data_IF_358838616690
#
_entry.id   IF_358838616690
#
_cell.length_a   1.000
_cell.length_b   1.000
_cell.length_c   1.000
_cell.angle_alpha   90.00
_cell.angle_beta   90.00
_cell.angle_gamma   90.00
#
_symmetry.space_group_name_H-M   'P 1'
#
loop_
_entity.id
_entity.type
_entity.pdbx_description
1 polymer ?
#
# COMPACT_ATOMS: atom_id res chain seq x y z
N UNK A 1 -16.63 -22.47 1.23
CA UNK A 1 -16.01 -21.54 0.93
C UNK A 1 -15.73 -20.94 2.09
N UNK A 2 -14.63 -20.27 3.03
CA UNK A 2 -14.90 -19.96 4.60
C UNK A 2 -14.68 -18.35 3.81
N UNK A 3 -15.59 -17.85 4.91
CA UNK A 3 -16.23 -16.00 4.51
C UNK A 3 -14.81 -15.11 4.07
N UNK A 4 -14.61 -14.72 3.12
CA UNK A 4 -13.75 -13.85 3.08
C UNK A 4 -13.29 -12.49 4.10
N UNK A 5 -14.25 -11.86 5.06
CA UNK A 5 -14.07 -10.87 5.88
C UNK A 5 -13.76 -11.52 7.13
N UNK A 6 -14.06 -12.80 7.44
CA UNK A 6 -13.43 -13.83 8.64
C UNK A 6 -11.98 -13.53 8.43
N UNK A 7 -11.53 -13.91 7.23
CA UNK A 7 -9.90 -14.04 6.79
C UNK A 7 -9.41 -12.82 7.11
N UNK A 8 -9.73 -11.73 6.48
CA UNK A 8 -9.13 -10.28 6.13
C UNK A 8 -9.63 -9.54 7.99
N UNK A 9 -10.10 -10.27 8.67
CA UNK A 9 -10.96 -9.32 10.28
C UNK A 9 -9.65 -10.86 11.21
N UNK A 10 -9.20 -11.98 11.10
CA UNK A 10 -8.47 -12.91 11.45
C UNK A 10 -6.66 -12.05 11.10
N UNK A 11 -6.54 -11.89 9.78
CA UNK A 11 -5.42 -11.67 9.09
C UNK A 11 -4.61 -10.27 10.12
N UNK A 12 -5.84 -9.08 10.31
CA UNK A 12 -5.43 -7.89 10.45
C UNK A 12 -4.89 -8.01 12.17
N UNK A 13 -5.88 -8.64 12.86
CA UNK A 13 -5.78 -9.15 14.04
C UNK A 13 -4.56 -9.64 14.41
N UNK A 14 -3.87 -10.59 13.25
CA UNK A 14 -2.78 -11.09 13.89
C UNK A 14 -1.51 -10.38 13.64
N UNK A 15 -1.64 -9.84 12.65
CA UNK A 15 -0.84 -8.32 12.43
C UNK A 15 -0.31 -7.77 13.41
N UNK A 16 -2.03 -6.99 14.09
CA UNK A 16 -1.96 -5.78 15.17
C UNK A 16 -1.29 -6.73 16.24
N UNK A 17 -1.65 -7.72 16.78
CA UNK A 17 -1.24 -8.42 17.81
C UNK A 17 0.47 -8.92 17.40
N UNK A 18 1.24 -9.11 16.58
CA UNK A 18 2.80 -9.51 16.18
C UNK A 18 3.49 -7.90 16.84
N UNK A 19 2.52 -7.13 15.99
CA UNK A 19 3.04 -5.62 16.50
C UNK A 19 2.89 -5.00 17.68
N UNK A 20 2.59 -6.13 18.75
CA UNK A 20 2.19 -5.27 19.93
C UNK A 20 1.61 -4.43 20.26
N UNK A 21 0.59 -4.35 19.03
CA UNK A 21 -0.70 -2.52 19.11
C UNK A 21 -1.05 -2.90 20.43
N UNK A 22 -1.52 -1.54 21.74
CA UNK A 22 -1.77 -1.40 22.52
C UNK A 22 -3.57 -1.71 22.34
N UNK A 23 -4.48 -2.29 23.38
CA UNK A 23 -5.82 -2.39 22.95
C UNK A 23 -6.35 -0.87 23.20
N UNK A 24 -5.75 -0.16 23.78
CA UNK A 24 -6.43 1.61 24.07
C UNK A 24 -5.56 2.35 23.79
N UNK A 25 -5.56 3.64 23.35
CA UNK A 25 -4.87 4.80 23.11
C UNK A 25 -4.73 5.57 24.28
N UNK A 26 -5.24 5.49 25.54
CA UNK A 26 -4.76 5.77 26.86
C UNK A 26 -5.69 5.06 27.90
N UNK A 27 -4.86 4.46 29.26
CA UNK A 27 -5.53 3.98 30.30
C UNK A 27 -6.95 4.89 30.87
N UNK A 28 -7.09 5.85 30.40
CA UNK A 28 -8.12 6.73 30.76
C UNK A 28 -9.05 6.65 29.83
N UNK A 29 -8.78 6.17 28.74
CA UNK A 29 -10.06 5.74 27.45
C UNK A 29 -11.46 4.87 27.69
N UNK A 30 -12.50 5.12 27.43
CA UNK A 30 -13.79 4.79 27.71
C UNK A 30 -13.60 2.67 27.41
N UNK A 31 -12.99 2.96 27.03
CA UNK A 31 -12.35 1.21 26.70
C UNK A 31 -13.30 0.23 26.42
N UNK A 32 -14.40 1.01 25.82
CA UNK A 32 -15.98 0.74 24.74
C UNK A 32 -15.44 -0.04 23.46
N UNK A 33 -14.73 0.38 22.33
CA UNK A 33 -13.52 0.30 21.30
C UNK A 33 -12.51 0.04 21.62
N UNK A 34 -11.72 -1.09 20.96
CA UNK A 34 -10.34 -1.47 21.23
C UNK A 34 -9.73 -0.73 19.93
N UNK A 35 -7.80 -0.33 19.75
CA UNK A 35 -7.20 0.13 18.72
C UNK A 35 -7.70 -0.49 17.53
N UNK A 36 -7.38 -2.38 17.95
CA UNK A 36 -7.49 -3.08 17.36
C UNK A 36 -8.74 -2.87 16.21
N UNK A 37 -10.18 -3.49 17.36
CA UNK A 37 -11.60 -2.93 16.16
C UNK A 37 -11.66 -1.81 15.91
N UNK A 38 -11.08 -0.83 15.93
CA UNK A 38 -10.89 0.63 14.89
C UNK A 38 -10.20 0.39 13.52
N UNK A 39 -9.04 -0.30 13.67
CA UNK A 39 -7.94 -0.03 12.43
C UNK A 39 -8.81 -1.42 12.00
N UNK A 40 -9.45 -2.49 12.38
CA UNK A 40 -9.97 -3.43 11.13
C UNK A 40 -11.12 -3.02 10.93
N UNK A 41 -12.56 -2.28 11.05
CA UNK A 41 -13.41 -1.34 10.80
C UNK A 41 -13.19 -0.41 9.88
N UNK A 42 -12.20 0.23 10.32
CA UNK A 42 -11.74 1.55 8.85
C UNK A 42 -11.30 0.74 7.47
N UNK A 43 -10.05 -0.43 7.60
CA UNK A 43 -9.85 -1.24 6.69
C UNK A 43 -11.17 -1.73 5.69
N UNK A 44 -12.01 -2.46 6.77
CA UNK A 44 -13.41 -2.99 6.46
C UNK A 44 -14.05 -1.97 5.48
N UNK A 45 -14.36 -1.13 5.97
CA UNK A 45 -15.00 0.50 5.62
C UNK A 45 -14.63 0.60 4.00
N UNK A 46 -12.99 0.52 4.10
CA UNK A 46 -12.62 1.13 2.74
C UNK A 46 -12.65 0.10 1.78
N UNK A 47 -12.49 -1.47 2.40
CA UNK A 47 -12.77 -2.70 1.33
C UNK A 47 -14.34 -2.97 0.75
N UNK A 48 -15.33 -1.77 1.50
CA UNK A 48 -16.82 -2.03 0.92
C UNK A 48 -16.64 -0.57 0.34
N UNK A 49 -15.72 0.33 0.33
CA UNK A 49 -15.71 1.89 -0.25
C UNK A 49 -16.74 2.69 0.15
N UNK A 50 -16.97 2.57 1.43
CA UNK A 50 -18.28 2.90 1.92
C UNK A 50 -18.14 4.60 2.82
N UNK A 51 -18.60 5.48 2.80
CA UNK A 51 -18.35 6.56 3.66
C UNK A 51 -18.89 6.15 5.21
N UNK A 52 -18.60 7.20 6.43
CA UNK A 52 -18.34 6.64 7.21
C UNK A 52 -19.94 6.48 7.86
N UNK A 53 -20.67 7.26 7.31
CA UNK A 53 -22.40 6.91 7.69
C UNK A 53 -22.74 5.45 7.52
N UNK A 54 -22.30 5.57 5.84
CA UNK A 54 -22.89 4.16 5.59
C UNK A 54 -22.61 2.71 5.72
N UNK A 55 -21.08 3.42 6.01
CA UNK A 55 -20.53 1.82 7.00
C UNK A 55 -21.22 1.41 7.96
N UNK A 56 -21.30 2.32 8.90
CA UNK A 56 -22.01 1.81 10.25
C UNK A 56 -23.46 1.59 9.99
N UNK A 57 -24.22 2.10 9.17
CA UNK A 57 -25.59 1.24 8.64
C UNK A 57 -25.82 0.01 7.90
N UNK A 58 -24.67 -0.37 7.18
CA UNK A 58 -23.82 -1.36 6.54
C UNK A 58 -23.51 -2.42 8.23
N UNK A 59 -23.00 -1.97 8.87
CA UNK A 59 -22.67 -2.65 10.40
C UNK A 59 -24.27 -3.13 10.88
N UNK A 60 -24.83 -2.67 11.15
CA UNK A 60 -26.19 -2.48 11.19
C UNK A 60 -27.16 -3.84 11.38
N UNK A 61 -26.73 -3.98 9.86
CA UNK A 61 -27.24 -5.06 8.98
C UNK A 61 -26.14 -6.64 9.10
N UNK A 62 -25.10 -6.62 9.03
CA UNK A 62 -23.52 -7.64 9.30
C UNK A 62 -23.45 -7.95 9.82
N UNK A 63 -24.62 -8.67 10.75
CA UNK A 63 -24.49 -9.13 12.44
C UNK A 63 -23.66 -9.67 12.33
N UNK A 64 -23.02 -11.06 11.42
CA UNK A 64 -22.03 -11.72 11.55
C UNK A 64 -20.56 -11.32 11.64
N UNK A 65 -20.65 -10.10 10.74
CA UNK A 65 -19.02 -9.02 10.74
C UNK A 65 -18.88 -8.07 12.32
N UNK A 66 -20.27 -7.82 12.62
CA UNK A 66 -19.93 -7.16 14.35
C UNK A 66 -20.08 -8.43 15.53
N UNK A 67 -19.88 -9.59 15.49
CA UNK A 67 -19.72 -10.50 16.61
C UNK A 67 -18.61 -11.00 15.96
N UNK A 68 -17.94 -11.14 14.72
CA UNK A 68 -16.66 -11.40 14.39
C UNK A 68 -15.66 -10.24 14.70
N UNK A 69 -16.17 -9.12 14.91
CA UNK A 69 -15.43 -8.05 15.01
C UNK A 69 -15.34 -8.13 17.09
N UNK A 70 -16.26 -8.66 17.37
CA UNK A 70 -16.43 -8.52 19.18
C UNK A 70 -16.96 -7.41 19.58
N UNK A 71 -17.43 -6.68 18.83
CA UNK A 71 -18.28 -5.36 19.51
C UNK A 71 -19.59 -5.82 19.85
N UNK A 72 -20.25 -5.33 21.23
CA UNK A 72 -20.98 -5.32 21.88
C UNK A 72 -22.18 -4.44 21.07
N UNK A 73 -21.56 -2.95 20.72
CA UNK A 73 -22.43 -1.91 20.18
C UNK A 73 -21.63 -1.28 18.89
N UNK A 74 -22.51 -0.88 18.30
CA UNK A 74 -22.19 -0.39 16.84
C UNK A 74 -21.25 1.10 17.16
N UNK A 75 -20.46 1.02 16.54
CA UNK A 75 -20.04 2.59 16.95
C UNK A 75 -20.72 3.73 15.99
N UNK A 76 -21.20 5.36 16.88
CA UNK A 76 -21.11 6.45 16.09
C UNK A 76 -20.30 6.71 14.64
N UNK A 77 -20.74 7.01 13.26
CA UNK A 77 -19.73 7.58 11.97
C UNK A 77 -18.51 8.55 12.51
N UNK A 78 -19.13 9.21 13.63
CA UNK A 78 -17.82 10.35 14.33
C UNK A 78 -16.87 9.70 14.84
N UNK A 79 -17.32 8.71 15.83
CA UNK A 79 -16.06 7.69 16.53
C UNK A 79 -15.08 7.22 15.75
N UNK A 80 -15.77 6.21 14.40
CA UNK A 80 -14.47 6.20 13.60
C UNK A 80 -13.94 6.80 12.56
N UNK A 81 -14.63 8.19 12.47
CA UNK A 81 -13.95 9.71 12.48
C UNK A 81 -12.57 10.35 13.13
N UNK A 82 -13.13 10.44 13.65
CA UNK A 82 -11.97 10.62 15.40
C UNK A 82 -10.92 9.48 15.54
N UNK A 83 -11.26 7.96 15.86
CA UNK A 83 -10.17 7.09 15.42
C UNK A 83 -10.15 7.13 14.55
N UNK A 84 -9.70 7.37 13.18
CA UNK A 84 -9.21 7.73 11.49
C UNK A 84 -8.07 8.81 12.04
N UNK A 85 -8.41 9.78 12.83
CA UNK A 85 -7.60 11.17 13.16
C UNK A 85 -6.41 10.48 13.81
N UNK A 86 -6.59 9.83 14.99
CA UNK A 86 -5.92 9.80 16.20
C UNK A 86 -4.82 8.71 15.56
N UNK A 87 -5.04 7.45 14.95
CA UNK A 87 -4.25 6.58 14.83
C UNK A 87 -3.30 7.46 13.93
N UNK A 88 -1.88 6.27 14.20
CA UNK A 88 -0.44 7.30 13.75
C UNK A 88 -0.50 6.52 12.86
N UNK A 89 0.40 7.23 11.39
CA UNK A 89 0.24 6.83 10.43
C UNK A 89 1.65 6.19 10.02
N UNK A 90 2.69 5.88 11.34
CA UNK A 90 3.53 4.73 11.71
C UNK A 90 2.99 3.88 11.61
N UNK A 91 1.95 3.56 12.43
CA UNK A 91 1.46 2.50 12.79
C UNK A 91 0.84 1.67 11.56
N UNK A 92 0.39 2.79 10.62
CA UNK A 92 -0.37 1.83 9.49
C UNK A 92 0.72 1.80 8.30
N UNK A 93 1.63 2.17 8.37
CA UNK A 93 2.80 1.84 7.43
C UNK A 93 3.77 0.56 8.05
N UNK A 94 4.04 0.43 8.90
CA UNK A 94 4.69 -0.95 9.81
C UNK A 94 3.46 -2.23 9.79
N UNK A 95 2.07 -1.92 9.48
CA UNK A 95 0.93 -2.77 9.57
C UNK A 95 1.19 -3.36 8.24
N UNK A 96 1.46 -2.24 6.66
CA UNK A 96 1.42 -2.45 5.74
C UNK A 96 2.80 -3.27 5.54
N UNK A 97 4.24 -3.31 5.77
CA UNK A 97 5.08 -4.23 5.58
C UNK A 97 5.05 -5.57 6.83
N UNK A 98 4.27 -5.70 7.29
CA UNK A 98 4.21 -6.94 7.90
C UNK A 98 2.63 -8.13 7.46
N UNK A 99 2.55 -7.62 6.24
CA UNK A 99 1.63 -8.42 5.30
C UNK A 99 3.01 -9.71 4.52
N UNK A 100 4.23 -8.94 4.14
CA UNK A 100 5.07 -9.87 3.50
C UNK A 100 5.43 -11.21 4.10
N UNK A 101 6.16 -10.68 5.27
CA UNK A 101 6.57 -11.13 6.42
C UNK A 101 5.82 -12.91 6.84
N UNK A 102 4.56 -12.90 6.32
CA UNK A 102 3.67 -13.70 6.52
C UNK A 102 3.33 -14.88 5.77
N UNK A 103 4.09 -14.36 4.52
CA UNK A 103 3.99 -15.05 3.32
C UNK A 103 5.32 -15.56 2.18
N UNK A 104 6.42 -14.40 2.48
CA UNK A 104 7.77 -14.75 1.95
C UNK A 104 9.08 -14.68 3.32
N UNK A 105 9.26 -15.75 3.81
CA UNK A 105 10.23 -15.40 5.16
C UNK A 105 11.96 -15.15 4.36
N UNK A 106 11.73 -15.19 2.96
CA UNK A 106 13.27 -15.03 2.37
C UNK A 106 13.39 -13.73 1.48
N UNK A 107 14.51 -13.69 1.06
CA UNK A 107 14.44 -12.25 -0.04
C UNK A 107 13.39 -12.60 -0.97
N UNK A 108 12.74 -11.25 -1.77
CA UNK A 108 11.94 -11.17 -2.43
C UNK A 108 12.42 -10.16 -3.71
N UNK A 109 11.56 -10.35 -4.60
CA UNK A 109 11.77 -9.89 -6.02
C UNK A 109 11.24 -8.46 -5.89
N UNK A 110 11.56 -7.40 -5.64
CA UNK A 110 10.80 -6.00 -5.47
C UNK A 110 11.01 -5.39 -6.80
N UNK A 111 9.98 -4.11 -6.29
CA UNK A 111 9.63 -3.34 -7.58
C UNK A 111 8.99 -2.24 -6.50
N UNK A 112 9.03 -1.24 -7.32
CA UNK A 112 8.73 0.44 -7.11
C UNK A 112 7.73 1.20 -8.15
N UNK A 113 7.01 1.81 -7.82
CA UNK A 113 6.53 2.94 -9.20
C UNK A 113 5.21 3.87 -8.23
N UNK A 114 5.13 4.54 -9.16
CA UNK A 114 4.00 5.46 -8.68
C UNK A 114 3.12 5.99 -9.74
N UNK A 115 1.65 6.46 -8.44
CA UNK A 115 0.54 6.59 -9.09
C UNK A 115 0.24 8.30 -8.60
N UNK A 116 -0.80 9.02 -9.50
CA UNK A 116 -1.71 9.89 -9.29
C UNK A 116 -2.96 9.39 -8.54
N UNK A 117 -3.37 9.91 -7.59
CA UNK A 117 -4.77 10.27 -7.05
C UNK A 117 -5.59 11.24 -7.45
N UNK A 118 -6.90 11.32 -7.92
CA UNK A 118 -7.33 12.03 -8.19
C UNK A 118 -8.03 13.13 -6.70
N UNK A 119 -7.79 14.12 -6.32
CA UNK A 119 -8.37 15.08 -5.07
C UNK A 119 -9.11 16.09 -5.79
N UNK A 120 -10.41 15.73 -5.88
CA UNK A 120 -11.26 16.93 -6.53
C UNK A 120 -12.56 17.17 -5.55
N UNK A 121 -12.60 18.64 -5.41
CA UNK A 121 -13.31 19.20 -4.71
C UNK A 121 -14.39 19.73 -5.84
N UNK A 122 -14.28 19.75 -7.31
CA UNK A 122 -14.97 20.88 -7.95
C UNK A 122 -15.15 19.93 -9.07
N UNK A 123 -16.32 20.14 -9.71
CA UNK A 123 -16.48 19.30 -10.82
C UNK A 123 -15.61 19.44 -11.64
N UNK A 124 -15.65 18.52 -13.01
CA UNK A 124 -14.52 19.25 -14.22
C UNK A 124 -14.97 20.33 -14.72
N UNK A 125 -16.53 20.63 -14.98
CA UNK A 125 -16.75 21.93 -15.84
C UNK A 125 -16.27 23.07 -15.12
N UNK A 126 -16.64 22.71 -13.62
CA UNK A 126 -15.62 24.53 -12.54
C UNK A 126 -14.18 24.24 -12.89
N UNK A 127 -13.61 23.38 -12.72
CA UNK A 127 -12.46 23.50 -12.60
C UNK A 127 -11.81 24.08 -13.66
N UNK A 128 -12.22 23.68 -15.76
CA UNK A 128 -11.98 24.01 -17.02
C UNK A 128 -12.43 25.76 -16.48
N UNK A 129 -13.97 26.02 -15.87
CA UNK A 129 -14.55 27.36 -16.01
C UNK A 129 -13.13 28.39 -15.42
N UNK A 130 -12.69 27.77 -14.08
CA UNK A 130 -11.78 28.94 -13.22
C UNK A 130 -10.75 28.39 -13.29
N UNK A 131 -9.94 27.84 -14.57
CA UNK A 131 -8.56 27.42 -14.75
C UNK A 131 -7.96 27.12 -13.64
N UNK A 132 -8.67 26.71 -12.71
CA UNK A 132 -7.98 25.65 -11.19
C UNK A 132 -6.90 24.39 -11.57
N UNK A 133 -6.09 24.79 -10.72
CA UNK A 133 -4.96 23.23 -10.98
C UNK A 133 -5.53 22.22 -10.52
N UNK A 134 -5.45 21.30 -11.51
CA UNK A 134 -6.09 19.74 -11.08
C UNK A 134 -4.89 19.44 -9.96
N UNK A 135 -5.48 19.36 -9.21
CA UNK A 135 -4.44 18.72 -7.37
C UNK A 135 -5.05 17.43 -7.11
N UNK A 136 -3.94 16.68 -7.33
CA UNK A 136 -3.47 15.31 -7.16
C UNK A 136 -2.88 14.87 -6.00
N UNK A 137 -2.69 13.95 -5.12
CA UNK A 137 -1.95 13.16 -4.48
C UNK A 137 -1.28 11.78 -4.99
N UNK A 138 0.21 12.14 -4.61
CA UNK A 138 0.76 11.26 -5.51
C UNK A 138 1.20 9.90 -3.86
N UNK A 139 1.31 8.71 -4.91
CA UNK A 139 1.58 7.95 -3.90
C UNK A 139 2.48 6.67 -5.15
N UNK A 140 4.01 6.33 -3.89
CA UNK A 140 5.14 5.78 -4.29
C UNK A 140 4.74 4.21 -3.63
N UNK A 141 4.58 2.96 -4.72
CA UNK A 141 4.17 1.90 -3.52
C UNK A 141 5.64 1.30 -3.94
N UNK A 142 6.39 0.87 -2.99
CA UNK A 142 7.09 -0.77 -2.84
C UNK A 142 6.34 -1.67 -2.63
N UNK A 143 6.42 -3.10 -3.59
CA UNK A 143 6.12 -4.07 -3.80
C UNK A 143 6.78 -5.91 -4.24
N UNK A 144 6.12 -6.51 -3.58
CA UNK A 144 6.78 -8.40 -3.97
C UNK A 144 6.46 -8.35 -5.38
N UNK A 145 6.94 -8.01 -6.13
CA UNK A 145 6.67 -8.96 -7.61
C UNK A 145 5.67 -10.30 -8.07
N UNK A 146 6.10 -10.86 -6.84
CA UNK A 146 5.57 -12.79 -6.62
C UNK A 146 4.41 -12.87 -6.08
N UNK A 147 4.43 -12.34 -5.20
CA UNK A 147 2.85 -12.07 -4.31
C UNK A 147 2.01 -10.92 -4.83
N UNK A 148 2.59 -10.06 -5.44
CA UNK A 148 1.98 -8.42 -5.47
C UNK A 148 1.41 -7.54 -4.03
N UNK A 149 1.70 -8.01 -3.03
CA UNK A 149 1.71 -7.48 -1.85
C UNK A 149 2.46 -5.79 -1.72
N UNK A 150 1.96 -5.07 -1.16
CA UNK A 150 2.90 -3.36 -1.19
C UNK A 150 3.54 -3.83 0.52
N UNK A 151 4.65 -3.63 0.66
CA UNK A 151 5.48 -3.40 1.41
C UNK A 151 5.94 -1.80 2.33
N UNK A 152 6.03 -1.28 1.15
CA UNK A 152 6.11 0.29 1.78
C UNK A 152 5.08 1.34 0.83
N UNK A 153 5.01 2.67 1.52
CA UNK A 153 4.23 3.46 0.37
C UNK A 153 4.80 5.15 1.17
N UNK A 154 5.16 6.10 0.03
CA UNK A 154 5.30 6.94 0.35
C UNK A 154 4.35 8.18 -0.43
N UNK A 155 3.75 9.03 0.47
CA UNK A 155 2.35 9.83 -0.42
C UNK A 155 3.25 11.32 -0.03
N UNK A 156 2.93 11.86 -1.47
CA UNK A 156 3.43 12.85 -1.51
C UNK A 156 1.97 14.73 -2.27
N UNK A 157 1.69 14.77 -1.00
CA UNK A 157 0.54 16.09 -1.35
C UNK A 157 1.48 17.33 -2.27
N UNK A 158 0.71 18.36 -2.94
CA UNK A 158 0.84 19.08 -3.66
C UNK A 158 1.90 20.37 -2.95
N UNK A 159 2.78 21.03 -3.05
CA UNK A 159 4.12 20.28 -4.53
C UNK A 159 4.39 19.18 -4.80
N UNK A 160 3.99 18.93 -5.88
CA UNK A 160 4.43 17.55 -6.11
C UNK A 160 5.85 17.63 -7.22
N UNK A 161 6.49 16.69 -6.71
CA UNK A 161 8.37 15.95 -7.22
C UNK A 161 7.91 15.09 -7.52
N UNK A 162 9.52 15.04 -8.24
CA UNK A 162 9.90 13.51 -9.25
C UNK A 162 9.65 12.88 -8.65
N UNK A 163 9.79 11.39 -8.74
CA UNK A 163 9.67 10.46 -8.12
C UNK A 163 11.10 9.74 -7.36
N UNK A 164 12.09 10.40 -8.08
CA UNK A 164 13.67 9.76 -7.90
C UNK A 164 14.22 10.73 -6.45
N UNK A 165 13.17 11.57 -6.10
CA UNK A 165 13.83 12.52 -4.96
C UNK A 165 12.96 11.82 -3.80
N UNK A 166 11.88 11.11 -4.00
CA UNK A 166 11.34 10.17 -2.85
C UNK A 166 11.67 8.91 -3.00
N UNK A 167 12.54 8.32 -3.79
CA UNK A 167 12.76 7.31 -3.47
C UNK A 167 13.91 7.31 -2.98
N UNK A 168 14.78 7.02 -2.01
CA UNK A 168 15.27 6.78 -1.14
C UNK A 168 14.61 6.59 0.41
N UNK A 169 13.55 7.59 0.48
CA UNK A 169 12.76 7.34 1.47
C UNK A 169 11.58 6.14 1.42
N UNK A 170 11.46 5.54 0.48
CA UNK A 170 10.46 4.62 -0.05
C UNK A 170 11.21 3.25 0.02
N UNK A 171 12.79 3.30 -0.58
CA UNK A 171 13.93 2.28 -0.19
C UNK A 171 13.90 2.31 1.45
N UNK A 172 14.60 2.65 1.69
CA UNK A 172 14.99 3.12 3.60
C UNK A 172 13.61 1.89 4.10
N UNK A 173 11.97 2.60 4.01
CA UNK A 173 11.44 1.72 4.31
C UNK A 173 10.92 0.40 3.88
N UNK A 174 11.46 0.32 3.01
CA UNK A 174 11.46 -1.29 2.17
C UNK A 174 12.80 -1.98 3.18
N UNK A 175 13.57 -1.70 2.85
CA UNK A 175 15.11 -2.06 3.94
C UNK A 175 14.80 -2.69 5.06
N UNK A 176 13.83 -1.52 5.83
CA UNK A 176 13.53 -1.72 7.01
C UNK A 176 12.43 -2.96 7.41
N UNK A 177 12.05 -3.85 6.58
CA UNK A 177 10.71 -4.68 6.45
C UNK A 177 10.99 -6.11 5.68
N UNK A 178 11.69 -5.87 4.61
CA UNK A 178 12.18 -6.78 4.09
C UNK A 178 13.30 -6.77 3.35
N UNK A 179 13.70 -8.20 3.44
CA UNK A 179 15.32 -8.04 2.59
C UNK A 179 14.53 -9.07 0.91
N UNK A 180 15.63 -8.31 -0.16
CA UNK A 180 15.52 -7.55 -1.52
C UNK A 180 16.65 -8.88 -1.91
N UNK A 181 16.43 -9.22 -3.14
CA UNK A 181 17.60 -9.76 -4.20
C UNK A 181 18.04 -9.03 -5.24
N UNK A 182 16.97 -8.34 -5.94
CA UNK A 182 16.70 -7.69 -7.12
C UNK A 182 15.65 -6.86 -6.94
N UNK A 183 15.78 -5.69 -7.43
CA UNK A 183 14.90 -4.54 -7.30
C UNK A 183 14.47 -3.85 -8.69
N UNK A 184 13.48 -3.82 -9.54
CA UNK A 184 13.12 -3.73 -10.81
C UNK A 184 12.31 -2.21 -10.40
N UNK A 185 12.97 -1.29 -11.27
CA UNK A 185 12.26 0.13 -11.10
C UNK A 185 12.31 0.93 -12.75
N UNK A 186 11.19 1.52 -13.10
CA UNK A 186 11.14 2.20 -14.35
C UNK A 186 12.51 3.26 -14.45
N UNK A 187 12.24 3.51 -15.94
CA UNK A 187 13.64 4.32 -16.35
C UNK A 187 13.81 5.77 -15.42
N UNK A 188 12.33 6.30 -15.43
CA UNK A 188 12.20 7.05 -14.62
C UNK A 188 13.28 7.35 -13.71
N UNK A 189 13.71 6.38 -12.61
CA UNK A 189 14.46 6.10 -11.62
C UNK A 189 16.23 6.11 -12.06
N UNK A 190 16.64 5.92 -13.59
CA UNK A 190 17.78 5.40 -13.73
C UNK A 190 18.92 6.96 -13.37
N UNK A 191 19.61 6.44 -11.89
CA UNK A 191 20.44 7.81 -11.78
C UNK A 191 21.14 6.81 -11.06
N UNK A 192 22.75 7.07 -10.87
CA UNK A 192 23.96 6.51 -10.52
C UNK A 192 23.65 6.27 -9.09
N UNK A 193 23.05 7.32 -8.15
CA UNK A 193 23.01 7.48 -6.73
C UNK A 193 21.78 6.50 -6.93
N UNK A 194 21.07 6.37 -7.44
CA UNK A 194 20.12 5.40 -7.01
C UNK A 194 20.57 4.26 -7.06
N UNK A 195 21.36 3.61 -8.11
CA UNK A 195 22.16 2.12 -8.02
C UNK A 195 23.12 1.88 -7.32
N UNK A 196 23.77 2.99 -6.80
CA UNK A 196 24.55 2.79 -5.49
C UNK A 196 23.99 2.75 -4.12
N UNK A 197 22.63 3.73 -4.13
CA UNK A 197 22.13 2.66 -2.86
C UNK A 197 21.20 1.57 -3.06
N UNK A 198 20.88 0.51 -3.58
CA UNK A 198 20.23 -0.12 -4.09
C UNK A 198 21.66 -1.42 -3.34
N UNK A 199 22.54 -1.03 -4.49
CA UNK A 199 23.87 -2.60 -4.38
C UNK A 199 24.00 -2.34 -2.91
N UNK A 200 24.29 -1.48 -2.02
CA UNK A 200 24.44 -1.01 -1.05
C UNK A 200 24.22 -1.40 0.22
N UNK A 201 23.01 -2.23 -0.03
CA UNK A 201 22.14 -3.23 0.46
C UNK A 201 21.89 -4.82 0.26
N UNK A 202 23.50 -4.55 -1.04
CA UNK A 202 23.29 -6.04 -1.20
C UNK A 202 22.19 -6.45 -1.93
N UNK A 203 21.62 -5.68 -2.98
CA UNK A 203 20.57 -5.61 -3.92
C UNK A 203 20.55 -5.89 -5.39
N UNK A 204 20.36 -6.06 -6.42
CA UNK A 204 20.85 -6.03 -7.48
C UNK A 204 19.97 -5.00 -8.01
N UNK A 205 19.76 -4.17 -8.98
CA UNK A 205 18.95 -3.09 -9.34
C UNK A 205 19.03 -3.42 -10.62
N UNK A 206 17.47 -2.93 -11.43
CA UNK A 206 17.41 -3.43 -12.38
C UNK A 206 16.48 -2.00 -12.83
N UNK A 207 17.18 -1.23 -13.63
CA UNK A 207 16.49 -0.40 -14.30
C UNK A 207 17.28 0.09 -15.14
N UNK A 208 16.42 0.42 -16.80
CA UNK A 208 16.63 0.71 -17.98
C UNK A 208 17.55 2.02 -17.85
N UNK A 209 19.01 2.01 -18.66
CA UNK A 209 19.28 3.43 -18.99
C UNK A 209 18.99 3.98 -19.97
N UNK A 210 18.76 5.60 -19.11
CA UNK A 210 18.41 6.69 -19.93
C UNK A 210 19.83 7.31 -21.39
N UNK A 211 18.95 7.52 -22.36
CA UNK A 211 19.71 8.22 -22.80
C UNK A 211 20.74 7.16 -24.46
N UNK A 212 21.72 7.51 -25.28
CA UNK A 212 22.47 6.82 -26.19
C UNK A 212 22.64 5.16 -26.03
N UNK A 213 22.47 4.56 -26.56
CA UNK A 213 22.79 3.08 -26.54
C UNK A 213 23.53 2.62 -26.18
N UNK A 214 24.88 3.30 -26.72
CA UNK A 214 26.24 3.51 -26.12
C UNK A 214 26.87 3.36 -24.71
N UNK A 215 28.00 2.19 -24.82
CA UNK A 215 28.15 2.09 -23.29
C UNK A 215 29.57 3.36 -22.87
N UNK A 216 30.10 3.23 -23.88
CA UNK A 216 31.37 4.60 -24.13
C UNK A 216 30.55 6.23 -23.51
N UNK A 217 29.13 6.27 -23.40
CA UNK A 217 28.46 7.40 -23.34
C UNK A 217 27.97 7.80 -21.94
N UNK A 218 27.99 6.33 -21.13
CA UNK A 218 27.56 6.64 -20.28
C UNK A 218 28.01 6.45 -19.02
N UNK A 219 28.04 7.56 -18.02
CA UNK A 219 27.93 8.03 -16.89
C UNK A 219 28.13 6.97 -15.95
N UNK A 220 28.44 6.63 -14.75
CA UNK A 220 28.64 5.68 -13.78
C UNK A 220 29.21 4.56 -13.93
N UNK A 221 29.30 3.69 -12.94
CA UNK A 221 29.57 2.48 -12.36
C UNK A 221 28.59 1.49 -13.06
N UNK A 222 27.35 1.49 -12.04
CA UNK A 222 26.39 1.34 -12.08
C UNK A 222 25.80 0.80 -13.43
N UNK A 223 25.71 1.99 -13.88
CA UNK A 223 24.90 2.40 -14.96
C UNK A 223 25.69 1.69 -16.48
N UNK A 224 26.90 1.93 -16.35
CA UNK A 224 27.67 0.83 -17.07
C UNK A 224 27.34 -0.43 -17.19
N UNK A 225 27.52 -0.55 -16.40
CA UNK A 225 27.63 -2.44 -15.48
C UNK A 225 25.67 -2.92 -15.84
N UNK A 226 24.99 -1.89 -15.41
CA UNK A 226 23.32 -2.44 -16.24
C UNK A 226 23.15 -2.53 -17.80
N UNK A 227 23.94 -1.37 -18.20
CA UNK A 227 23.78 -1.78 -20.14
C UNK A 227 24.89 -2.67 -20.41
N UNK A 228 25.69 -3.55 -19.58
CA UNK A 228 26.07 -4.93 -19.91
C UNK A 228 25.11 -5.99 -19.26
N UNK A 229 24.52 -5.86 -18.70
CA UNK A 229 23.80 -7.33 -17.64
C UNK A 229 22.05 -7.12 -17.93
N UNK A 230 21.69 -6.20 -18.63
CA UNK A 230 20.03 -6.03 -18.81
C UNK A 230 19.58 -6.98 -19.19
N UNK A 231 18.46 -7.44 -18.03
CA UNK A 231 17.36 -8.74 -18.46
C UNK A 231 16.39 -8.02 -18.34
N UNK A 232 16.03 -8.15 -20.05
CA UNK A 232 14.53 -8.03 -20.45
C UNK A 232 13.42 -8.55 -19.95
N UNK A 233 13.43 -9.94 -19.54
CA UNK A 233 12.00 -10.89 -18.92
C UNK A 233 12.08 -10.10 -17.29
N UNK A 234 13.49 -10.16 -16.68
CA UNK A 234 13.21 -9.72 -14.91
C UNK A 234 12.73 -8.37 -15.31
N UNK A 235 12.82 -7.60 -16.00
CA UNK A 235 12.17 -6.36 -16.03
C UNK A 235 10.85 -6.05 -16.51
N UNK A 236 10.48 -6.97 -17.21
CA UNK A 236 8.76 -7.32 -17.45
C UNK A 236 7.93 -7.58 -16.42
N UNK A 237 8.81 -7.49 -15.19
CA UNK A 237 7.98 -8.04 -14.19
C UNK A 237 7.46 -6.91 -13.52
N UNK A 238 7.78 -5.37 -13.28
CA UNK A 238 7.39 -4.38 -13.26
C UNK A 238 5.93 -4.32 -13.51
N UNK A 239 5.64 -4.69 -14.53
CA UNK A 239 4.07 -4.40 -15.38
C UNK A 239 3.19 -4.67 -14.07
N UNK A 240 3.61 -5.71 -12.91
CA UNK A 240 3.00 -6.35 -12.02
C UNK A 240 2.42 -4.84 -11.01
N UNK A 241 3.45 -3.88 -10.92
CA UNK A 241 3.49 -2.65 -10.20
C UNK A 241 1.66 -2.06 -10.56
N UNK A 242 1.80 -1.35 -11.95
CA UNK A 242 0.72 -1.20 -12.52
C UNK A 242 -0.45 -2.33 -12.65
N UNK A 243 -0.24 -3.04 -12.19
CA UNK A 243 -1.52 -4.12 -11.98
C UNK A 243 -2.02 -3.87 -10.50
N UNK A 244 -1.05 -3.51 -9.92
CA UNK A 244 -1.29 -3.11 -8.25
C UNK A 244 -2.11 -1.80 -8.36
N UNK A 245 -1.93 -0.78 -8.90
CA UNK A 245 -2.75 0.21 -8.98
C UNK A 245 -3.50 -0.01 -9.55
N UNK A 246 -3.65 -0.51 -10.69
CA UNK A 246 -5.12 -0.54 -11.48
C UNK A 246 -6.07 -1.40 -10.47
N UNK A 247 -5.92 -2.84 -9.49
CA UNK A 247 -6.89 -3.20 -8.71
C UNK A 247 -7.32 -2.21 -7.67
N UNK A 248 -6.18 -1.20 -7.16
CA UNK A 248 -6.43 -0.29 -5.87
C UNK A 248 -7.33 0.41 -6.46
N UNK A 249 -7.28 1.18 -7.92
CA UNK A 249 -7.96 2.42 -8.49
C UNK A 249 -9.29 1.40 -8.74
N UNK A 250 -9.45 0.84 -9.46
CA UNK A 250 -10.87 -0.10 -9.56
C UNK A 250 -11.68 -0.52 -8.56
N UNK A 251 -11.13 -1.07 -7.66
CA UNK A 251 -11.82 -1.57 -6.28
C UNK A 251 -11.95 -0.18 -5.48
N UNK A 252 -11.61 0.63 -4.99
CA UNK A 252 -11.48 1.26 -3.80
C UNK A 252 -11.56 3.05 -4.54
N UNK A 253 -11.82 2.96 -6.12
CA UNK A 253 -12.16 4.39 -6.20
C UNK A 253 -10.41 5.15 -6.85
N UNK A 254 -10.24 5.88 -7.78
CA UNK A 254 -9.04 6.82 -8.04
C UNK A 254 -8.82 8.27 -7.66
N UNK A 255 -10.28 8.63 -7.26
CA UNK A 255 -10.35 10.07 -6.35
C UNK A 255 -10.53 9.37 -4.91
N UNK A 256 -9.61 10.78 -3.99
CA UNK A 256 -9.89 10.54 -2.92
C UNK A 256 -11.24 11.33 -1.90
N UNK A 257 -11.45 11.26 -1.17
CA UNK A 257 -12.24 11.45 -0.59
C UNK A 257 -12.72 12.59 0.74
N UNK A 258 -11.53 12.44 1.10
CA UNK A 258 -10.50 13.37 2.31
C UNK A 258 -10.21 14.73 2.13
N UNK A 259 -10.60 15.76 2.72
CA UNK A 259 -10.63 17.26 2.28
C UNK A 259 -8.85 17.43 2.52
N UNK A 260 -7.93 17.32 3.80
CA UNK A 260 -7.09 17.67 4.28
C UNK A 260 -6.26 16.62 3.96
N UNK A 261 -4.84 16.91 4.11
CA UNK A 261 -3.73 16.24 3.63
C UNK A 261 -3.21 14.84 4.49
N UNK A 262 -3.63 15.25 5.47
CA UNK A 262 -3.16 14.17 6.68
C UNK A 262 -4.42 12.83 7.03
N UNK A 263 -5.90 13.58 6.56
CA UNK A 263 -6.51 12.10 6.41
C UNK A 263 -7.09 11.82 4.62
N UNK A 264 -5.94 12.57 3.90
CA UNK A 264 -5.66 11.69 2.53
C UNK A 264 -4.98 10.56 2.38
N UNK A 265 -3.37 10.88 3.34
CA UNK A 265 -2.57 10.06 3.76
C UNK A 265 -3.27 9.04 4.36
N UNK A 266 -4.08 8.89 5.19
CA UNK A 266 -4.27 7.70 5.85
C UNK A 266 -5.48 7.40 5.45
N UNK A 267 -6.23 7.59 4.26
CA UNK A 267 -7.46 7.04 3.31
C UNK A 267 -6.47 6.05 2.30
N UNK A 268 -5.37 6.64 1.48
CA UNK A 268 -4.54 5.69 0.94
C UNK A 268 -3.96 4.48 1.49
N UNK A 269 -3.46 5.10 2.63
CA UNK A 269 -2.85 4.08 3.32
C UNK A 269 -3.74 2.61 3.84
N UNK A 270 -4.79 3.23 4.29
CA UNK A 270 -6.34 2.43 4.33
C UNK A 270 -6.40 1.34 2.99
N UNK A 271 -6.61 2.50 1.87
CA UNK A 271 -6.89 1.23 0.75
C UNK A 271 -5.63 0.72 0.41
N UNK A 272 -4.55 0.47 0.79
CA UNK A 272 -3.08 -0.30 0.71
C UNK A 272 -3.36 -1.54 1.48
N UNK A 273 -3.48 -1.62 3.18
CA UNK A 273 -4.37 -2.35 3.85
C UNK A 273 -5.36 -3.23 3.53
N UNK A 274 -6.12 -2.48 2.95
CA UNK A 274 -7.44 -3.15 2.25
C UNK A 274 -7.18 -4.11 1.20
N UNK A 275 -6.29 -3.43 0.04
CA UNK A 275 -5.73 -4.36 -0.73
C UNK A 275 -5.01 -5.27 -0.54
N UNK A 276 -4.08 -5.50 0.34
CA UNK A 276 -3.38 -6.30 1.04
C UNK A 276 -4.08 -7.17 1.90
N UNK A 277 -5.13 -7.04 2.22
CA UNK A 277 -5.89 -8.14 3.30
C UNK A 277 -6.46 -8.58 1.89
N UNK A 278 -7.00 -7.94 0.93
CA UNK A 278 -7.74 -8.75 -0.25
C UNK A 278 -6.95 -9.60 -0.86
N UNK A 279 -5.56 -9.11 -1.11
CA UNK A 279 -4.46 -10.17 -1.70
C UNK A 279 -4.38 -11.31 -1.59
N UNK A 280 -4.05 -11.13 0.27
CA UNK A 280 -3.82 -12.28 0.77
C UNK A 280 -4.95 -12.94 0.98
N UNK A 281 -6.26 -13.00 0.81
CA UNK A 281 -7.23 -13.75 0.94
C UNK A 281 -7.23 -14.72 -0.85
N UNK A 282 -7.14 -13.97 -1.56
CA UNK A 282 -7.05 -14.30 -3.11
C UNK A 282 -5.76 -15.67 -2.89
N UNK A 283 -4.51 -15.06 -2.18
CA UNK A 283 -3.45 -15.91 -2.50
C UNK A 283 -3.99 -17.09 -1.73
N UNK A 284 -4.38 -17.20 -0.40
CA UNK A 284 -4.71 -18.43 0.46
C UNK A 284 -5.56 -19.25 -0.43
N UNK A 285 -6.49 -18.78 -1.15
CA UNK A 285 -7.47 -19.77 -1.94
C UNK A 285 -7.10 -20.10 -3.22
N UNK A 286 -6.38 -20.14 -3.62
CA UNK A 286 -5.45 -20.63 -4.63
C UNK A 286 -4.48 -21.68 -4.11
N UNK A 287 -3.97 -21.46 -3.13
CA UNK A 287 -3.20 -22.51 -2.41
C UNK A 287 -3.48 -23.38 -2.06
N UNK A 288 -4.92 -23.24 -1.11
CA UNK A 288 -6.06 -24.33 -0.93
C UNK A 288 -6.76 -24.79 -1.81
N UNK A 289 -6.78 -24.47 -3.33
CA UNK A 289 -7.58 -25.10 -4.52
C UNK A 289 -6.10 -26.09 -5.12
N UNK A 290 -5.11 -25.38 -5.02
CA UNK A 290 -4.09 -26.47 -5.93
C UNK A 290 -3.63 -27.57 -4.69
N UNK A 291 -4.18 -26.80 -3.53
CA UNK A 291 -3.55 -28.67 -1.95
C UNK A 291 -4.77 -29.73 -2.57
N UNK A 292 -5.99 -29.18 -2.82
CA UNK A 292 -7.70 -29.70 -2.80
C UNK A 292 -7.83 -30.60 -4.13
N UNK A 293 -6.84 -30.50 -5.00
CA UNK A 293 -6.75 -30.94 -6.77
C UNK A 293 -5.29 -31.90 -6.04
N UNK A 294 -4.87 -32.13 -5.72
CA UNK A 294 -3.91 -33.58 -5.39
C UNK A 294 -4.59 -34.75 -5.18
N UNK A 295 -4.58 -35.62 -6.26
CA UNK A 295 -5.27 -36.73 -5.46
C UNK A 295 -5.00 -37.31 -4.30
#
# INVERSE_FOLDING_TARGET
MKNKYRRMIALMRQILRKMRVPLYFHKKSNHIFTIHQHVIMLVLRQYESKSYESFVEWLEVATDIVQMLGIRTIPHFTTLQKAAARLSDILLHVAIGRFIGIISPGKIFAGADATGFETRHATPYYTYRCSLRHSYTKMSAGSDMKSQLVCAVVIQHHPISHDIKHFPNLFQQMVSVIQMWIMVLDKGYDAEYVHRMIHGEDVLSMIPVRGNNMISCTRGKYRKQMRRAFDESLYHQRNKTETIFSVIKRRFGSEIKSYNDTMRTKELLYRVLAYNCHRMCMISALVWLMISRQP
#
